data_IF_155596656605
#
_entry.id   IF_155596656605
#
_cell.length_a   1.000
_cell.length_b   1.000
_cell.length_c   1.000
_cell.angle_alpha   90.00
_cell.angle_beta   90.00
_cell.angle_gamma   90.00
#
_symmetry.space_group_name_H-M   'P 1'
#
loop_
_entity.id
_entity.type
_entity.pdbx_description
1 polymer ?
#
# COMPACT_ATOMS: atom_id res chain seq x y z
N UNK A 1 -19.57 6.16 -7.04
CA UNK A 1 -17.59 6.99 -7.29
C UNK A 1 -17.14 5.68 -8.31
N UNK A 2 -16.74 6.03 -9.06
CA UNK A 2 -15.82 5.11 -9.93
C UNK A 2 -14.93 4.32 -9.76
N UNK A 3 -14.51 3.02 -10.12
CA UNK A 3 -13.66 2.40 -9.17
C UNK A 3 -12.28 2.33 -9.07
N UNK A 4 -12.20 2.98 -9.78
CA UNK A 4 -10.65 3.87 -10.17
C UNK A 4 -10.39 4.72 -9.00
N UNK A 5 -11.33 5.95 -8.92
CA UNK A 5 -11.62 6.86 -7.97
C UNK A 5 -11.77 6.34 -6.51
N UNK A 6 -12.13 4.97 -6.31
CA UNK A 6 -12.72 4.42 -5.42
C UNK A 6 -10.57 3.52 -4.75
N UNK A 7 -10.34 2.94 -6.03
CA UNK A 7 -8.82 2.69 -5.40
C UNK A 7 -7.63 3.70 -5.11
N UNK A 8 -8.17 4.48 -5.75
CA UNK A 8 -6.88 5.93 -6.29
C UNK A 8 -7.07 6.89 -4.51
N UNK A 9 -9.11 7.10 -3.69
CA UNK A 9 -8.79 7.55 -2.66
C UNK A 9 -8.38 6.51 -1.51
N UNK A 10 -8.53 4.95 -1.64
CA UNK A 10 -8.40 4.33 -0.36
C UNK A 10 -6.70 4.05 -0.94
N UNK A 11 -6.17 4.48 -1.78
CA UNK A 11 -4.28 4.97 -2.06
C UNK A 11 -3.98 5.92 -1.32
N UNK A 12 -4.25 7.24 -1.39
CA UNK A 12 -4.35 8.20 -0.51
C UNK A 12 -4.04 8.26 0.79
N UNK A 13 -5.57 7.60 1.32
CA UNK A 13 -6.05 7.47 2.99
C UNK A 13 -5.24 6.28 3.17
N UNK A 14 -4.16 5.58 2.45
CA UNK A 14 -3.05 4.27 3.14
C UNK A 14 -1.79 5.70 3.14
N UNK A 15 -1.78 6.51 2.33
CA UNK A 15 -0.38 7.36 2.41
C UNK A 15 -0.50 7.84 3.69
N UNK A 16 -1.76 8.18 3.97
CA UNK A 16 -1.50 9.36 5.27
C UNK A 16 -1.58 8.66 6.31
N UNK A 17 -2.71 7.57 6.42
CA UNK A 17 -2.41 6.66 7.71
C UNK A 17 -0.62 6.04 7.88
N UNK A 18 -0.07 5.67 6.53
CA UNK A 18 1.45 5.56 7.00
C UNK A 18 2.16 7.20 7.48
N UNK A 19 1.81 8.23 7.31
CA UNK A 19 2.41 9.35 7.85
C UNK A 19 2.19 9.67 9.06
N UNK A 20 1.17 9.48 9.31
CA UNK A 20 0.81 8.97 10.89
C UNK A 20 1.24 7.92 11.60
N UNK A 21 1.57 6.74 11.17
CA UNK A 21 2.43 5.50 11.53
C UNK A 21 4.12 6.48 11.69
N UNK A 22 4.94 7.06 11.12
CA UNK A 22 5.82 7.60 10.53
C UNK A 22 5.90 8.73 11.84
N UNK A 23 5.09 9.65 12.25
CA UNK A 23 4.74 10.79 13.25
C UNK A 23 4.94 9.85 14.37
N UNK A 24 4.13 8.88 14.49
CA UNK A 24 4.42 8.37 15.80
C UNK A 24 5.66 7.11 16.61
N UNK A 25 6.11 6.83 15.48
CA UNK A 25 7.48 6.42 15.42
C UNK A 25 8.65 7.23 15.80
N UNK A 26 9.02 8.51 15.27
CA UNK A 26 9.31 9.86 15.58
C UNK A 26 9.02 9.92 17.14
N UNK A 27 8.01 10.32 17.93
CA UNK A 27 7.59 10.32 19.26
C UNK A 27 8.29 9.66 19.83
N UNK A 28 7.84 7.59 19.74
CA UNK A 28 8.34 6.62 20.14
C UNK A 28 10.25 6.97 20.32
N UNK A 29 11.07 7.63 19.18
CA UNK A 29 12.27 7.25 19.14
C UNK A 29 12.56 8.66 20.07
N UNK A 30 11.87 10.12 20.44
CA UNK A 30 12.06 11.09 21.18
C UNK A 30 12.44 10.87 22.52
N UNK A 31 10.95 9.99 22.77
CA UNK A 31 10.63 9.41 23.86
C UNK A 31 11.71 7.97 24.54
N UNK A 32 12.79 7.54 23.87
CA UNK A 32 13.76 6.27 23.88
C UNK A 32 12.68 5.32 24.27
N UNK A 33 12.04 5.09 24.02
CA UNK A 33 11.01 3.56 23.70
C UNK A 33 11.52 2.43 22.94
N UNK A 34 12.85 1.87 23.68
CA UNK A 34 13.64 0.82 22.52
C UNK A 34 14.54 1.39 21.83
N UNK A 35 14.73 1.10 20.42
CA UNK A 35 15.75 1.28 19.96
C UNK A 35 15.42 2.44 18.67
N UNK A 36 16.23 3.48 19.04
CA UNK A 36 16.05 4.12 18.32
C UNK A 36 16.70 4.20 16.52
N UNK A 37 17.38 3.26 16.68
CA UNK A 37 17.39 2.95 15.41
C UNK A 37 16.60 2.19 14.30
N UNK A 38 15.83 1.24 15.29
CA UNK A 38 14.22 0.71 15.08
C UNK A 38 13.23 1.23 14.39
N UNK A 39 13.39 3.10 15.41
CA UNK A 39 12.30 3.81 14.69
C UNK A 39 12.72 4.36 13.44
N UNK A 40 13.83 5.07 13.94
CA UNK A 40 14.34 5.39 12.31
C UNK A 40 13.67 4.40 11.08
N UNK A 41 13.91 3.32 11.30
CA UNK A 41 13.84 2.45 9.95
C UNK A 41 12.43 2.30 9.78
N UNK A 42 11.71 2.45 11.01
CA UNK A 42 10.24 2.91 10.46
C UNK A 42 9.74 4.08 9.94
N UNK A 43 10.21 5.38 10.42
CA UNK A 43 10.20 6.74 9.68
C UNK A 43 10.16 6.38 8.46
N UNK A 44 11.48 5.81 8.12
CA UNK A 44 12.48 5.84 6.51
C UNK A 44 11.25 5.27 5.57
N UNK A 45 10.96 3.47 6.38
CA UNK A 45 10.23 2.90 4.95
C UNK A 45 8.79 3.67 5.31
N UNK A 46 7.96 4.02 5.82
CA UNK A 46 6.59 4.72 6.17
C UNK A 46 6.47 5.73 5.10
N UNK A 47 7.77 6.91 5.51
CA UNK A 47 7.94 8.02 4.39
C UNK A 47 7.81 7.63 2.95
N UNK A 48 9.17 6.87 2.78
CA UNK A 48 9.23 6.35 1.56
C UNK A 48 7.94 5.47 0.95
N UNK A 49 7.53 5.01 1.88
CA UNK A 49 6.05 4.00 0.58
C UNK A 49 5.08 5.28 0.57
N UNK A 50 4.78 5.83 1.73
CA UNK A 50 3.25 7.16 1.71
C UNK A 50 3.57 8.12 0.30
N UNK A 51 5.61 8.59 0.23
CA UNK A 51 5.95 9.65 -1.17
C UNK A 51 5.86 8.54 -2.48
N UNK A 52 5.80 7.45 -2.13
CA UNK A 52 5.41 6.53 -3.61
C UNK A 52 4.47 6.27 -3.99
N UNK A 53 3.28 5.89 -3.01
CA UNK A 53 1.95 5.83 -2.92
C UNK A 53 1.07 7.01 -3.92
N UNK A 54 1.94 8.23 -3.78
CA UNK A 54 1.25 9.56 -4.19
C UNK A 54 2.25 9.55 -5.36
N UNK A 55 3.22 10.01 -5.44
CA UNK A 55 4.13 10.28 -6.82
C UNK A 55 4.13 9.85 -7.80
N UNK A 56 4.76 8.24 -7.28
CA UNK A 56 4.88 6.94 -7.76
C UNK A 56 4.16 5.61 -8.04
N UNK A 57 2.83 5.75 -8.41
CA UNK A 57 1.95 4.65 -7.35
C UNK A 57 2.56 3.48 -8.32
N UNK A 58 2.98 3.36 -9.26
CA UNK A 58 3.37 1.96 -10.36
C UNK A 58 4.56 1.50 -9.68
N UNK A 59 5.47 2.35 -8.83
CA UNK A 59 6.74 1.69 -7.92
C UNK A 59 6.68 1.13 -6.63
N UNK A 60 5.10 1.71 -6.37
CA UNK A 60 5.11 1.86 -4.59
C UNK A 60 4.45 0.22 -4.43
N UNK A 61 4.30 -0.42 -5.86
CA UNK A 61 3.43 -1.93 -5.66
C UNK A 61 4.49 -2.67 -5.04
N UNK A 62 5.93 -2.72 -5.66
CA UNK A 62 7.03 -3.31 -5.02
C UNK A 62 7.48 -3.72 -3.50
N UNK A 63 7.78 -2.46 -3.26
CA UNK A 63 7.71 -2.24 -1.51
C UNK A 63 6.75 -2.79 -0.92
N UNK A 64 5.45 -2.47 -1.03
CA UNK A 64 4.62 -2.86 -0.66
C UNK A 64 4.29 -4.53 -0.70
N UNK A 65 4.56 -5.39 -1.58
CA UNK A 65 4.65 -6.12 -1.84
C UNK A 65 5.69 -7.09 -0.80
N UNK A 66 6.68 -6.25 -1.01
CA UNK A 66 7.65 -7.11 0.55
C UNK A 66 7.54 -6.49 1.49
N UNK A 67 7.30 -5.44 1.78
CA UNK A 67 6.45 -5.25 3.55
C UNK A 67 5.10 -5.76 3.81
N UNK A 68 4.81 -6.22 2.76
CA UNK A 68 3.50 -7.17 2.69
C UNK A 68 3.73 -8.48 3.59
N UNK A 69 4.84 -8.99 2.81
CA UNK A 69 4.96 -10.03 3.43
C UNK A 69 6.23 -10.24 4.78
N UNK A 70 6.94 -9.25 5.10
CA UNK A 70 7.71 -9.07 5.69
C UNK A 70 6.79 -8.93 7.11
N UNK A 71 5.98 -7.71 6.98
CA UNK A 71 4.60 -7.66 8.20
C UNK A 71 4.14 -8.76 8.43
N UNK A 72 3.19 -10.14 7.48
CA UNK A 72 2.83 -10.99 7.23
C UNK A 72 3.69 -11.98 8.48
N UNK A 73 5.03 -12.25 8.44
CA UNK A 73 5.73 -13.12 8.81
C UNK A 73 6.23 -12.11 10.24
N UNK A 74 6.20 -11.01 10.98
CA UNK A 74 6.43 -10.78 11.89
C UNK A 74 5.53 -10.71 12.69
N UNK A 75 3.87 -10.26 12.18
CA UNK A 75 3.07 -9.92 13.15
C UNK A 75 2.04 -11.31 12.85
N UNK A 76 2.08 -12.10 12.06
CA UNK A 76 1.48 -13.26 11.55
C UNK A 76 1.48 -14.33 12.75
N UNK A 77 2.87 -14.23 13.24
CA UNK A 77 3.46 -14.90 14.46
C UNK A 77 2.68 -14.60 15.82
N UNK A 78 2.89 -13.28 15.46
CA UNK A 78 2.61 -12.71 16.88
C UNK A 78 1.21 -13.01 17.00
N UNK A 79 0.30 -12.78 15.89
CA UNK A 79 -1.48 -13.17 15.91
C UNK A 79 -2.01 -14.29 16.01
N UNK A 80 -1.39 -15.66 15.68
CA UNK A 80 -1.11 -17.12 15.32
C UNK A 80 -1.37 -17.47 17.00
N UNK A 81 -0.38 -16.71 18.20
CA UNK A 81 -0.84 -16.80 19.53
C UNK A 81 -2.23 -16.68 19.87
N UNK A 82 -2.69 -15.41 19.64
CA UNK A 82 -3.67 -14.82 19.57
C UNK A 82 -5.15 -16.01 19.29
N UNK A 83 -4.81 -16.53 18.05
CA UNK A 83 -6.22 -17.24 17.52
C UNK A 83 -5.81 -18.90 18.20
N UNK A 84 -4.60 -19.35 18.63
CA UNK A 84 -4.30 -20.64 19.49
C UNK A 84 -4.83 -20.51 20.97
N UNK A 85 -5.27 -19.07 21.22
CA UNK A 85 -5.90 -18.74 22.32
C UNK A 85 -4.97 -18.89 23.85
N UNK A 86 -3.46 -18.72 23.37
CA UNK A 86 -2.13 -18.80 24.00
C UNK A 86 -1.89 -17.23 24.41
N UNK A 87 -2.61 -16.48 23.76
CA UNK A 87 -2.58 -14.92 24.23
C UNK A 87 -3.89 -13.71 23.60
N UNK A 88 -4.25 -12.43 24.80
CA UNK A 88 -5.27 -12.19 24.35
C UNK A 88 -5.02 -11.71 22.74
N UNK A 89 -6.31 -10.90 22.24
CA UNK A 89 -6.20 -10.45 20.75
C UNK A 89 -5.14 -9.61 20.46
N UNK A 90 -4.17 -9.18 19.46
CA UNK A 90 -3.22 -8.53 19.38
C UNK A 90 -3.64 -7.68 18.30
N UNK A 91 -4.82 -6.56 18.52
CA UNK A 91 -5.57 -5.66 17.33
C UNK A 91 -4.42 -5.25 16.67
N UNK A 92 -3.38 -4.94 17.05
CA UNK A 92 -2.05 -3.97 16.11
C UNK A 92 -1.75 -4.82 15.40
N UNK A 93 -1.33 -6.22 15.41
CA UNK A 93 -1.02 -7.57 14.45
C UNK A 93 -2.32 -7.58 13.55
N UNK A 94 -3.29 -7.62 14.25
CA UNK A 94 -4.46 -7.94 13.21
C UNK A 94 -4.45 -6.58 12.24
N UNK A 95 -4.78 -5.39 12.64
CA UNK A 95 -4.59 -4.20 11.94
C UNK A 95 -3.95 -4.26 10.60
N UNK A 96 -2.39 -4.48 10.92
CA UNK A 96 -0.93 -4.54 10.04
C UNK A 96 -1.26 -6.15 8.95
N UNK A 97 -1.77 -6.99 9.63
CA UNK A 97 -2.01 -8.50 8.82
C UNK A 97 -3.26 -7.49 7.90
N UNK A 98 -3.87 -7.30 7.93
CA UNK A 98 -5.17 -6.69 6.89
C UNK A 98 -4.48 -5.37 5.98
N UNK A 99 -4.21 -4.84 6.52
CA UNK A 99 -3.84 -3.70 5.93
C UNK A 99 -3.07 -3.49 4.69
N UNK A 100 -1.28 -4.45 4.55
CA UNK A 100 -0.33 -3.93 4.00
C UNK A 100 -1.00 -5.45 2.95
N UNK A 101 -2.02 -6.69 2.98
CA UNK A 101 -1.88 -7.06 1.78
C UNK A 101 -3.35 -6.48 1.02
N UNK A 102 -4.21 -5.86 1.87
CA UNK A 102 -5.46 -5.09 0.91
C UNK A 102 -4.82 -3.75 0.34
N UNK A 103 -3.45 -3.13 0.48
CA UNK A 103 -2.89 -2.23 -0.24
C UNK A 103 -2.34 -2.95 -1.17
N UNK A 104 -1.98 -4.46 -1.15
CA UNK A 104 -1.15 -4.95 -2.35
C UNK A 104 -2.47 -5.23 -3.63
N UNK A 105 -3.20 -5.71 -3.09
CA UNK A 105 -4.85 -6.04 -3.72
C UNK A 105 -5.61 -4.85 -4.51
N UNK A 106 -5.47 -3.28 -3.77
CA UNK A 106 -5.55 -2.22 -4.45
C UNK A 106 -4.87 -1.57 -5.44
N UNK A 107 -3.45 -1.70 -5.35
CA UNK A 107 -2.34 -1.16 -6.37
C UNK A 107 -2.33 -2.00 -7.41
N UNK A 108 -2.85 -3.94 -7.02
CA UNK A 108 -2.82 -4.79 -8.09
C UNK A 108 -3.77 -4.03 -8.90
N UNK A 109 -5.45 -4.03 -8.56
CA UNK A 109 -6.35 -3.56 -9.33
C UNK A 109 -6.23 -2.51 -9.92
N UNK A 110 -5.61 -1.18 -9.53
CA UNK A 110 -5.84 0.06 -10.08
C UNK A 110 -4.83 -0.06 -11.14
N UNK A 111 -3.53 -0.86 -10.99
CA UNK A 111 -2.42 -0.84 -12.08
C UNK A 111 -3.54 -1.47 -13.44
N UNK A 112 -4.33 -2.59 -13.34
CA UNK A 112 -4.89 -3.16 -14.45
C UNK A 112 -5.87 -2.50 -15.00
N UNK A 113 -6.87 -1.73 -14.31
CA UNK A 113 -7.93 -0.87 -14.79
C UNK A 113 -7.16 0.20 -15.49
N UNK A 114 -5.89 0.97 -14.96
CA UNK A 114 -5.22 1.79 -16.10
C UNK A 114 -4.54 1.12 -17.11
N UNK A 115 -4.19 -0.18 -16.99
CA UNK A 115 -3.81 -0.93 -18.33
C UNK A 115 -5.08 -1.05 -19.60
N UNK A 116 -6.13 -1.58 -18.89
CA UNK A 116 -7.00 -1.88 -19.81
C UNK A 116 -7.45 -0.80 -20.30
N UNK A 117 -8.19 0.86 -19.53
CA UNK A 117 -8.11 1.88 -20.15
C UNK A 117 -7.16 2.37 -21.10
N UNK A 118 -5.96 2.46 -20.66
CA UNK A 118 -4.72 3.13 -22.04
C UNK A 118 -5.27 1.98 -23.31
N UNK A 119 -5.06 0.46 -23.21
CA UNK A 119 -5.86 -0.34 -24.71
C UNK A 119 -6.48 -0.30 -25.13
N UNK A 120 -8.10 0.10 -24.69
CA UNK A 120 -9.00 0.56 -25.23
C UNK A 120 -8.90 2.30 -25.86
N UNK A 121 -8.27 2.87 -25.37
CA UNK A 121 -7.89 4.56 -26.16
C UNK A 121 -6.79 4.15 -26.85
N UNK A 122 -6.10 2.95 -27.06
CA UNK A 122 -5.36 2.61 -28.18
C UNK A 122 -5.82 2.39 -29.17
N UNK A 123 -6.68 1.06 -28.92
CA UNK A 123 -8.39 0.83 -30.08
C UNK A 123 -8.66 1.74 -30.30
N UNK A 124 -9.19 2.57 -29.91
CA UNK A 124 -10.20 3.57 -30.65
C UNK A 124 -9.58 4.48 -31.07
N UNK A 125 -8.14 5.05 -30.82
CA UNK A 125 -7.15 5.76 -31.80
C UNK A 125 -6.67 5.22 -33.27
N UNK A 126 -6.18 3.51 -33.39
CA UNK A 126 -6.04 3.14 -34.38
C UNK A 126 -7.66 2.86 -35.03
N UNK A 127 -8.83 2.74 -34.62
CA UNK A 127 -9.98 2.50 -35.30
C UNK A 127 -10.30 4.31 -36.26
N UNK A 128 -10.21 5.24 -35.67
CA UNK A 128 -9.75 6.45 -36.22
C UNK A 128 -9.28 6.45 -37.51
N UNK A 129 -7.81 6.38 -36.79
CA UNK A 129 -6.95 6.58 -37.99
C UNK A 129 -7.24 5.63 -39.68
N UNK A 130 -7.44 4.35 -39.04
CA UNK A 130 -8.06 3.43 -40.25
C UNK A 130 -9.58 4.07 -40.73
N UNK A 131 -10.33 4.50 -39.99
CA UNK A 131 -11.13 5.21 -40.98
C UNK A 131 -11.07 6.55 -41.31
N UNK A 132 -10.02 7.41 -41.18
CA UNK A 132 -9.54 8.83 -41.91
C UNK A 132 -8.60 8.22 -42.86
N UNK A 133 -8.00 7.41 -43.32
CA UNK A 133 -7.22 6.60 -44.55
C UNK A 133 -7.67 6.53 -45.26
N UNK A 134 -9.38 5.96 -45.27
CA UNK A 134 -10.37 5.30 -46.26
C UNK A 134 -11.45 6.38 -46.30
N UNK A 135 -10.93 7.36 -46.13
CA UNK A 135 -11.95 9.18 -46.71
C UNK A 135 -11.56 10.20 -47.61
#
# INVERSE_FOLDING_TARGET
>A
MTPLKLYRSIRIVSAVLLAAVAVRHVVLAAGAHGSVARHVGFVLVNVVLAALLVWRPRWAFWPAIALSAQQMWSHGLELSGSFLGTEPLDWESLAVCLFFPTLVTVLFIERRELADAAAAAQADAEAEADAGAEA
#
